data_IF_865492031615
#
_entry.id   IF_865492031615
#
_cell.length_a   1.000
_cell.length_b   1.000
_cell.length_c   1.000
_cell.angle_alpha   90.00
_cell.angle_beta   90.00
_cell.angle_gamma   90.00
#
_symmetry.space_group_name_H-M   'P 1'
#
loop_
_entity.id
_entity.type
_entity.pdbx_description
1 polymer ?
#
# COMPACT_ATOMS: atom_id res chain seq x y z
N UNK A 1 6.39 1.82 14.77
CA UNK A 1 5.55 2.15 14.50
C UNK A 1 5.56 4.09 15.79
N UNK A 2 6.35 4.82 14.34
CA UNK A 2 6.21 6.02 14.13
C UNK A 2 7.97 6.13 14.74
N UNK A 3 8.24 6.92 14.03
CA UNK A 3 8.03 8.74 13.28
C UNK A 3 8.11 8.86 12.27
N UNK A 4 7.31 9.23 11.06
CA UNK A 4 7.71 10.45 10.52
C UNK A 4 6.57 11.45 10.37
N UNK A 5 6.83 12.76 10.96
CA UNK A 5 5.38 13.75 11.29
C UNK A 5 5.15 13.81 12.10
N UNK A 6 5.80 12.83 13.40
CA UNK A 6 4.98 12.93 14.63
C UNK A 6 6.08 13.15 15.94
N UNK A 7 5.69 12.79 17.21
CA UNK A 7 6.84 12.99 18.09
C UNK A 7 6.82 11.51 19.09
N UNK A 8 6.53 10.46 18.22
CA UNK A 8 5.96 9.08 19.11
C UNK A 8 7.20 8.14 18.87
N UNK A 9 7.83 7.50 19.54
CA UNK A 9 9.21 6.54 19.90
C UNK A 9 9.13 5.27 19.68
N UNK A 10 7.60 4.83 18.79
CA UNK A 10 7.29 3.70 19.05
C UNK A 10 8.08 2.43 18.25
N UNK A 11 8.29 1.42 19.10
CA UNK A 11 8.79 0.56 18.45
C UNK A 11 7.90 -0.91 18.69
N UNK A 12 6.79 -1.39 17.03
CA UNK A 12 6.43 -2.28 17.07
C UNK A 12 6.08 -2.26 15.43
N UNK A 13 6.67 -3.36 15.51
CA UNK A 13 6.78 -4.22 13.67
C UNK A 13 6.29 -5.81 13.89
N UNK A 14 5.87 -6.55 12.84
CA UNK A 14 6.42 -8.09 12.57
C UNK A 14 7.36 -8.20 12.68
N UNK A 15 7.35 -9.68 13.44
CA UNK A 15 9.09 -9.98 13.21
C UNK A 15 8.79 -11.45 12.33
N UNK A 16 9.59 -11.48 11.55
CA UNK A 16 9.28 -12.67 10.65
C UNK A 16 9.85 -14.28 11.02
N UNK A 17 9.62 -15.15 11.18
CA UNK A 17 10.13 -16.24 11.76
C UNK A 17 11.64 -16.39 10.92
N UNK A 18 12.87 -17.34 11.94
CA UNK A 18 14.07 -17.29 11.26
C UNK A 18 14.21 -18.60 9.99
N UNK A 19 12.63 -19.43 10.33
CA UNK A 19 12.57 -20.71 8.72
C UNK A 19 12.04 -19.76 7.89
N UNK A 20 12.37 -20.16 6.60
CA UNK A 20 12.16 -19.78 5.43
C UNK A 20 11.86 -21.09 4.73
N UNK A 21 11.54 -21.80 5.31
CA UNK A 21 10.58 -23.14 4.32
C UNK A 21 9.53 -23.12 4.98
N UNK A 22 8.60 -23.76 3.88
CA UNK A 22 7.48 -23.97 3.70
C UNK A 22 6.67 -25.07 4.83
N UNK A 23 6.40 -25.02 5.70
CA UNK A 23 5.57 -25.96 6.88
C UNK A 23 4.83 -26.72 6.43
N UNK A 24 4.94 -28.28 6.98
CA UNK A 24 4.80 -29.45 6.30
C UNK A 24 2.88 -29.61 6.25
N UNK A 25 2.57 -28.90 6.99
CA UNK A 25 0.87 -29.08 7.17
C UNK A 25 0.30 -28.01 5.91
N UNK A 26 1.32 -27.24 5.32
CA UNK A 26 0.48 -26.48 4.26
C UNK A 26 0.45 -27.25 3.02
N UNK A 27 -0.67 -27.74 2.60
CA UNK A 27 -0.71 -28.73 1.19
C UNK A 27 -1.24 -27.66 0.03
N UNK A 28 -1.49 -26.48 -0.05
CA UNK A 28 -1.73 -25.45 -1.12
C UNK A 28 -0.15 -25.21 -1.94
N UNK A 29 -0.25 -25.62 -2.94
CA UNK A 29 0.32 -25.55 -4.51
C UNK A 29 0.72 -24.03 -4.32
N UNK A 30 2.38 -23.86 -5.02
CA UNK A 30 2.68 -22.18 -5.24
C UNK A 30 1.68 -21.72 -6.86
N UNK A 31 1.03 -22.54 -7.27
CA UNK A 31 0.03 -21.75 -8.54
C UNK A 31 -1.31 -21.53 -8.33
N UNK A 32 -1.56 -22.57 -6.65
CA UNK A 32 -2.76 -22.16 -6.48
C UNK A 32 -3.01 -20.66 -5.32
N UNK A 33 -2.03 -20.21 -5.18
CA UNK A 33 -1.73 -19.07 -4.27
C UNK A 33 -1.27 -18.30 -5.28
N UNK A 34 -1.14 -18.37 -5.98
CA UNK A 34 -0.89 -17.44 -7.52
C UNK A 34 -1.74 -17.11 -7.76
N UNK A 35 -3.03 -17.95 -8.23
CA UNK A 35 -4.53 -18.03 -9.06
C UNK A 35 -5.11 -17.10 -7.41
N UNK A 36 -5.41 -17.50 -6.42
CA UNK A 36 -5.96 -16.78 -5.36
C UNK A 36 -5.61 -15.81 -5.45
N UNK A 37 -4.57 -15.08 -5.48
CA UNK A 37 -3.59 -13.51 -5.42
C UNK A 37 -4.21 -13.15 -6.49
N UNK A 38 -4.87 -13.79 -7.71
CA UNK A 38 -4.95 -12.82 -9.16
C UNK A 38 -6.62 -12.65 -8.67
N UNK A 39 -7.46 -13.80 -7.68
CA UNK A 39 -9.04 -13.51 -8.04
C UNK A 39 -8.94 -12.63 -6.90
N UNK A 40 -8.03 -12.48 -5.85
CA UNK A 40 -8.32 -11.28 -4.86
C UNK A 40 -8.27 -9.85 -5.65
N UNK A 41 -6.89 -9.58 -6.45
CA UNK A 41 -6.72 -8.25 -6.78
C UNK A 41 -7.78 -8.28 -8.06
N UNK A 42 -8.27 -9.13 -8.73
CA UNK A 42 -9.64 -8.85 -9.08
C UNK A 42 -10.77 -8.05 -8.92
N UNK A 43 -10.77 -8.71 -7.75
CA UNK A 43 -11.74 -8.10 -6.77
C UNK A 43 -11.75 -6.73 -6.36
N UNK A 44 -10.66 -6.29 -6.70
CA UNK A 44 -10.21 -4.81 -6.10
C UNK A 44 -9.52 -4.60 -4.92
N UNK A 45 -9.19 -6.18 -4.29
CA UNK A 45 -8.34 -6.33 -2.73
C UNK A 45 -6.81 -5.32 -3.27
N UNK A 46 -6.30 -4.46 -2.62
CA UNK A 46 -4.86 -4.33 -2.41
C UNK A 46 -3.92 -5.15 -2.23
N UNK A 47 -2.66 -5.18 -2.48
CA UNK A 47 -1.36 -6.30 -2.29
C UNK A 47 -1.57 -6.45 -0.63
N UNK A 48 -1.69 -5.39 0.31
CA UNK A 48 -1.14 -5.93 1.71
C UNK A 48 -2.75 -6.15 2.04
N UNK A 49 -4.08 -5.70 1.87
CA UNK A 49 -4.95 -7.02 2.27
C UNK A 49 -5.44 -7.94 1.31
N UNK A 50 -4.86 -8.17 0.68
CA UNK A 50 -4.24 -9.57 -0.04
C UNK A 50 -3.39 -10.72 0.82
N UNK A 51 -2.12 -10.24 1.59
CA UNK A 51 -1.89 -10.48 2.04
C UNK A 51 -2.43 -11.18 3.91
N UNK A 52 -3.28 -9.88 4.09
CA UNK A 52 -4.16 -10.38 5.07
C UNK A 52 -4.82 -11.59 4.91
N UNK A 53 -5.30 -11.76 4.18
CA UNK A 53 -6.86 -12.53 4.33
C UNK A 53 -5.53 -13.73 3.37
N UNK A 54 -4.58 -13.91 2.51
CA UNK A 54 -4.18 -15.34 2.97
C UNK A 54 -3.17 -15.48 4.22
N UNK A 55 -3.15 -14.55 5.03
CA UNK A 55 -2.71 -15.04 6.47
C UNK A 55 -3.52 -15.85 7.09
N UNK A 56 -4.76 -14.95 7.22
CA UNK A 56 -5.76 -15.06 8.31
C UNK A 56 -6.72 -16.41 7.96
N UNK A 57 -7.52 -16.38 6.46
CA UNK A 57 -8.36 -17.25 6.10
C UNK A 57 -7.62 -18.23 5.44
N UNK A 58 -6.70 -18.33 4.71
CA UNK A 58 -5.61 -19.30 4.42
C UNK A 58 -4.94 -20.26 5.03
N UNK A 59 -3.98 -19.92 5.95
CA UNK A 59 -3.25 -20.37 6.99
C UNK A 59 -1.77 -19.92 6.00
N UNK A 60 -2.04 -19.21 4.93
CA UNK A 60 -0.60 -18.78 4.59
C UNK A 60 0.55 -17.39 5.45
N UNK A 61 1.30 -17.66 6.03
CA UNK A 61 1.93 -16.38 6.35
C UNK A 61 2.79 -15.87 5.64
N UNK A 62 3.80 -16.64 4.64
CA UNK A 62 4.65 -15.60 3.93
C UNK A 62 4.12 -15.79 2.48
N UNK A 63 3.70 -15.07 1.59
CA UNK A 63 3.45 -15.84 0.16
C UNK A 63 5.05 -15.75 -0.75
N UNK A 64 6.30 -15.24 0.08
CA UNK A 64 7.54 -15.52 -0.63
C UNK A 64 8.16 -16.72 0.04
N UNK A 65 7.94 -17.11 0.64
CA UNK A 65 8.07 -18.22 1.15
C UNK A 65 7.58 -19.66 0.25
N UNK A 66 6.15 -19.51 0.07
CA UNK A 66 5.66 -20.61 -0.93
C UNK A 66 5.66 -20.52 -2.13
N UNK A 67 5.90 -19.21 -2.64
CA UNK A 67 5.76 -18.50 -4.38
C UNK A 67 7.36 -18.29 -4.86
N UNK A 68 8.04 -18.34 -3.81
CA UNK A 68 9.63 -17.68 -4.05
C UNK A 68 9.36 -15.90 -4.28
N UNK A 69 7.90 -15.54 -5.05
CA UNK A 69 7.97 -14.21 -5.07
C UNK A 69 7.10 -13.22 -4.18
N UNK A 70 7.14 -11.97 -4.40
CA UNK A 70 6.38 -10.90 -3.52
C UNK A 70 5.15 -10.78 -4.18
N UNK A 71 3.98 -10.21 -3.70
CA UNK A 71 2.42 -10.32 -4.04
C UNK A 71 2.43 -9.31 -5.14
N UNK A 72 3.06 -8.03 -5.03
CA UNK A 72 3.42 -7.11 -6.00
C UNK A 72 3.82 -7.77 -7.17
N UNK A 73 4.71 -8.24 -7.07
CA UNK A 73 5.88 -9.37 -8.16
C UNK A 73 5.04 -9.87 -9.32
N UNK A 74 4.30 -10.59 -8.06
CA UNK A 74 2.81 -11.37 -8.96
C UNK A 74 2.10 -10.82 -9.98
N UNK A 75 1.21 -9.93 -9.26
CA UNK A 75 0.29 -8.86 -10.12
C UNK A 75 1.26 -8.04 -11.24
N UNK A 76 2.43 -8.05 -10.74
CA UNK A 76 2.98 -7.27 -12.50
C UNK A 76 2.91 -8.52 -13.63
N UNK A 77 3.87 -9.45 -13.24
CA UNK A 77 3.91 -10.41 -14.12
C UNK A 77 2.35 -11.11 -14.64
N UNK A 78 1.14 -10.65 -14.06
CA UNK A 78 0.32 -11.24 -14.71
C UNK A 78 -1.05 -9.89 -14.94
N UNK A 79 -0.41 -8.70 -15.00
CA UNK A 79 -0.88 -7.42 -15.61
C UNK A 79 -1.86 -6.82 -14.88
N UNK A 80 -1.93 -6.95 -13.46
CA UNK A 80 -3.17 -7.22 -12.48
C UNK A 80 -2.56 -6.03 -11.66
N UNK A 81 -1.31 -5.49 -11.97
CA UNK A 81 -0.76 -4.82 -11.11
C UNK A 81 -0.97 -2.99 -11.00
N UNK A 82 -1.55 -2.29 -9.93
CA UNK A 82 -1.90 -0.76 -10.09
C UNK A 82 -1.19 -0.02 -10.90
N UNK A 83 -1.67 1.10 -10.91
CA UNK A 83 -0.95 1.68 -11.77
C UNK A 83 0.00 2.70 -10.89
N UNK A 84 -0.32 3.64 -10.23
CA UNK A 84 -0.20 4.03 -8.65
C UNK A 84 0.30 3.12 -7.66
N UNK A 85 1.17 3.01 -6.94
CA UNK A 85 1.73 2.35 -5.92
C UNK A 85 0.73 2.92 -4.16
N UNK A 86 -0.08 1.49 -3.95
CA UNK A 86 -0.20 1.63 -2.46
C UNK A 86 -0.12 2.79 -1.50
N UNK A 87 1.01 3.05 -1.39
CA UNK A 87 1.37 4.16 -0.05
C UNK A 87 1.10 5.12 -0.46
N UNK A 88 1.45 5.46 -1.91
CA UNK A 88 1.32 7.09 -2.15
C UNK A 88 -0.35 7.10 -3.02
N UNK A 89 -1.23 6.21 -3.56
CA UNK A 89 -2.36 5.73 -3.42
C UNK A 89 -3.50 6.35 -2.15
N UNK A 90 -3.01 5.91 -0.79
CA UNK A 90 -3.78 5.33 0.40
C UNK A 90 -3.51 6.89 0.79
N UNK A 91 -2.04 7.29 0.65
CA UNK A 91 -1.84 9.06 0.94
C UNK A 91 -2.66 9.72 0.08
N UNK A 92 -3.19 9.61 -0.83
CA UNK A 92 -3.26 10.89 -1.94
C UNK A 92 -4.77 10.48 -1.27
N UNK A 93 -5.57 9.82 -0.98
CA UNK A 93 -6.84 8.80 -0.56
C UNK A 93 -7.12 9.57 1.21
N UNK A 94 -5.83 9.95 1.95
CA UNK A 94 -6.14 10.59 3.08
C UNK A 94 -6.21 12.26 3.02
N UNK A 95 -5.21 12.89 1.72
CA UNK A 95 -5.33 13.87 1.59
C UNK A 95 -6.69 14.53 1.23
N UNK A 96 -6.87 14.23 0.52
CA UNK A 96 -8.37 14.33 -0.77
C UNK A 96 -9.64 15.02 0.87
N UNK A 97 -9.71 13.40 1.39
CA UNK A 97 -10.54 13.35 2.66
C UNK A 97 -10.62 14.20 3.77
N UNK A 98 -9.38 15.11 4.32
CA UNK A 98 -8.61 15.90 5.02
C UNK A 98 -9.25 17.42 4.15
N UNK A 99 -8.71 17.65 3.14
CA UNK A 99 -9.30 18.58 2.46
C UNK A 99 -10.79 18.80 2.30
N UNK A 100 -11.52 17.70 1.54
CA UNK A 100 -13.36 18.05 1.95
C UNK A 100 -13.51 18.29 3.00
N UNK A 101 -13.15 17.59 4.39
CA UNK A 101 -12.96 18.06 5.26
C UNK A 101 -13.04 19.67 6.17
N UNK A 102 -11.58 20.03 5.39
CA UNK A 102 -11.27 21.61 5.43
C UNK A 102 -12.28 22.43 4.59
N UNK A 103 -12.53 22.00 3.71
CA UNK A 103 -13.68 23.19 2.98
C UNK A 103 -14.96 23.53 3.64
N UNK A 104 -15.20 22.70 4.23
CA UNK A 104 -16.37 23.10 5.23
C UNK A 104 -15.84 23.29 6.97
N UNK A 105 -15.04 22.92 7.35
CA UNK A 105 -14.42 23.06 8.61
C UNK A 105 -13.49 24.25 8.51
N UNK A 106 -13.70 25.39 7.72
CA UNK A 106 -12.18 26.56 7.65
C UNK A 106 -11.73 26.89 8.90
N UNK A 107 -12.17 27.11 9.87
CA UNK A 107 -11.55 27.37 11.22
C UNK A 107 -10.29 26.42 11.54
N UNK A 108 -10.69 25.02 11.06
CA UNK A 108 -9.84 23.88 11.99
C UNK A 108 -8.29 23.98 11.31
N UNK A 109 -7.69 24.41 12.52
CA UNK A 109 -6.12 24.60 11.98
C UNK A 109 -5.47 23.53 12.45
N UNK A 110 -5.54 22.58 13.19
CA UNK A 110 -5.03 21.13 12.98
C UNK A 110 -4.89 19.87 12.18
N UNK A 111 -6.28 19.83 11.52
CA UNK A 111 -6.19 19.27 10.52
C UNK A 111 -5.72 19.80 9.08
N UNK A 112 -5.43 21.86 9.08
CA UNK A 112 -4.60 21.85 8.15
C UNK A 112 -3.37 21.80 8.09
N UNK A 113 -2.93 22.26 9.62
CA UNK A 113 -1.21 21.46 10.20
C UNK A 113 -1.24 19.86 9.44
N UNK A 114 -2.25 18.93 9.51
CA UNK A 114 -2.23 17.83 9.20
C UNK A 114 -2.09 17.59 7.97
N UNK A 115 -2.95 18.17 7.05
CA UNK A 115 -2.60 18.12 5.54
C UNK A 115 -1.42 18.24 4.99
N UNK A 116 -0.56 19.84 5.34
CA UNK A 116 0.52 20.17 5.20
C UNK A 116 1.34 18.82 5.36
N UNK A 117 1.57 18.07 6.89
CA UNK A 117 1.93 16.63 6.72
C UNK A 117 2.05 15.79 6.34
N UNK A 118 0.45 15.28 5.35
CA UNK A 118 0.24 13.88 4.36
C UNK A 118 0.77 14.85 3.08
N UNK A 119 0.88 16.18 2.37
CA UNK A 119 1.00 16.97 0.90
C UNK A 119 2.54 16.63 1.36
N UNK A 120 3.00 16.89 2.05
CA UNK A 120 5.04 16.44 2.42
C UNK A 120 5.13 15.37 2.14
N UNK A 121 4.89 13.96 2.91
CA UNK A 121 5.06 13.08 2.53
C UNK A 121 4.61 11.97 1.27
N UNK A 122 3.38 13.06 0.45
CA UNK A 122 3.16 12.39 -1.06
C UNK A 122 4.20 13.00 -1.54
N UNK A 123 4.99 13.70 -1.81
CA UNK A 123 5.80 14.37 -2.23
C UNK A 123 6.83 14.04 -2.32
N UNK A 124 7.69 13.61 -1.06
CA UNK A 124 8.64 12.98 -0.75
C UNK A 124 8.59 11.13 -1.63
N UNK A 125 7.45 10.94 -1.69
CA UNK A 125 7.28 9.14 -2.03
C UNK A 125 7.34 9.47 -3.50
N UNK A 126 6.14 10.66 -4.15
CA UNK A 126 6.43 10.44 -5.56
C UNK A 126 7.81 10.79 -6.08
N UNK A 127 9.03 11.60 -5.17
CA UNK A 127 9.89 11.91 -6.05
C UNK A 127 11.05 10.50 -5.85
N UNK A 128 10.63 9.92 -4.98
CA UNK A 128 11.54 8.35 -4.63
C UNK A 128 11.02 7.68 -6.12
N UNK A 129 9.37 7.30 -6.39
CA UNK A 129 8.81 6.94 -7.27
C UNK A 129 9.27 7.29 -8.63
N UNK A 130 9.21 8.34 -8.71
CA UNK A 130 9.75 8.69 -10.26
C UNK A 130 11.75 8.70 -9.94
N UNK A 131 12.48 8.78 -9.31
CA UNK A 131 13.68 7.99 -9.38
C UNK A 131 13.96 6.74 -10.02
N UNK A 132 13.16 5.71 -9.24
CA UNK A 132 12.75 4.02 -9.71
C UNK A 132 12.04 3.98 -10.94
N UNK A 133 11.83 4.99 -11.25
CA UNK A 133 10.95 4.69 -12.62
C UNK A 133 10.22 4.42 -12.66
N UNK A 134 9.18 4.11 -11.86
CA UNK A 134 7.81 3.57 -10.90
C UNK A 134 6.35 4.34 -11.76
N UNK A 135 7.04 5.70 -11.45
CA UNK A 135 5.89 6.56 -12.07
C UNK A 135 6.66 7.26 -13.36
N UNK A 136 6.24 8.28 -13.92
CA UNK A 136 6.30 9.14 -15.03
C UNK A 136 6.81 10.07 -14.50
N UNK A 137 8.18 10.25 -15.25
CA UNK A 137 9.45 11.79 -14.44
C UNK A 137 7.92 13.00 -14.37
N UNK A 138 7.07 13.11 -15.60
CA UNK A 138 6.08 14.24 -15.42
C UNK A 138 4.85 14.51 -14.41
N UNK A 139 4.57 12.89 -13.34
CA UNK A 139 3.90 12.52 -12.63
C UNK A 139 3.69 13.70 -11.89
N UNK A 140 2.94 14.81 -11.03
CA UNK A 140 2.72 15.87 -10.46
C UNK A 140 1.39 15.23 -9.50
N UNK A 141 1.42 15.82 -8.12
CA UNK A 141 0.23 15.70 -7.28
C UNK A 141 -0.30 17.04 -7.30
N UNK A 142 -1.40 17.02 -7.45
CA UNK A 142 -2.43 17.97 -7.93
C UNK A 142 -3.58 18.18 -7.25
N UNK A 143 -3.97 19.34 -6.18
CA UNK A 143 -5.27 18.92 -5.37
C UNK A 143 -6.27 18.99 -5.72
N UNK A 144 -6.41 19.38 -6.95
CA UNK A 144 -7.81 19.50 -7.66
C UNK A 144 -8.10 18.32 -8.25
N UNK A 145 -6.98 17.65 -8.84
CA UNK A 145 -7.43 16.32 -9.81
C UNK A 145 -7.02 14.97 -8.98
N UNK A 146 -6.64 15.62 -7.81
CA UNK A 146 -6.33 14.34 -6.50
C UNK A 146 -7.48 13.20 -6.62
N UNK A 147 -8.83 13.52 -6.53
CA UNK A 147 -9.98 12.98 -6.07
C UNK A 147 -10.62 12.13 -7.49
N UNK A 148 -10.32 12.48 -8.75
CA UNK A 148 -10.37 11.58 -9.99
C UNK A 148 -9.23 10.13 -10.03
N UNK A 149 -7.87 10.57 -9.03
CA UNK A 149 -7.42 9.72 -8.71
C UNK A 149 -7.55 8.49 -7.88
N UNK A 150 -8.42 8.64 -6.88
CA UNK A 150 -9.02 8.32 -5.69
C UNK A 150 -10.21 7.62 -5.63
N UNK A 151 -11.12 7.62 -6.58
CA UNK A 151 -12.51 7.81 -6.84
C UNK A 151 -12.78 6.13 -7.10
#
# INVERSE_FOLDING_TARGET
MGRLHSNGKGISSSTVPYSRTVPSWLKTTPDQVVEQICKLAKKGATPSQIGVILRDSHGIAQVRIVTGNKILRILKSNGLAPDIPEDLYMLIKKAVAVRKHLERNRKDKDSKFRLILVESRIHRLARYYKTVGVLPPTWRYESATASTIVA
#
